data_IF_349844518550
#
_entry.id   IF_349844518550
#
_cell.length_a   1.000
_cell.length_b   1.000
_cell.length_c   1.000
_cell.angle_alpha   90.00
_cell.angle_beta   90.00
_cell.angle_gamma   90.00
#
_symmetry.space_group_name_H-M   'P 1'
#
loop_
_entity.id
_entity.type
_entity.pdbx_description
1 polymer ?
#
# COMPACT_ATOMS: atom_id res chain seq x y z
N UNK A 1 -15.33 5.18 11.27
CA UNK A 1 -14.86 3.82 11.52
C UNK A 1 -15.04 2.98 10.12
N UNK A 2 -13.38 3.11 9.68
CA UNK A 2 -13.13 2.37 8.81
C UNK A 2 -13.44 0.83 8.81
N UNK A 3 -14.37 0.21 7.75
CA UNK A 3 -14.16 -1.31 7.68
C UNK A 3 -12.50 -1.90 8.03
N UNK A 4 -12.26 -2.77 8.66
CA UNK A 4 -11.45 -3.54 8.55
C UNK A 4 -11.59 -4.40 6.75
N UNK A 5 -11.29 -3.77 5.93
CA UNK A 5 -11.16 -4.26 4.38
C UNK A 5 -10.14 -5.70 4.41
N UNK A 6 -11.26 -6.84 4.68
CA UNK A 6 -10.36 -7.61 4.44
C UNK A 6 -9.11 -8.12 3.70
N UNK A 7 -7.81 -8.35 3.76
CA UNK A 7 -7.22 -8.58 2.51
C UNK A 7 -7.49 -9.46 1.77
N UNK A 8 -8.38 -10.81 2.03
CA UNK A 8 -8.70 -11.25 0.98
C UNK A 8 -9.65 -11.23 0.09
N UNK A 9 -10.49 -9.80 0.47
CA UNK A 9 -11.60 -8.88 -0.89
C UNK A 9 -10.86 -8.03 -2.28
N UNK A 10 -9.57 -7.73 -1.06
CA UNK A 10 -8.68 -6.85 -1.92
C UNK A 10 -8.83 -7.30 -3.77
N UNK A 11 -9.00 -6.16 -4.30
CA UNK A 11 -9.49 -6.35 -6.00
C UNK A 11 -7.73 -6.52 -6.18
N UNK A 12 -7.61 -7.50 -7.32
CA UNK A 12 -6.35 -7.30 -8.08
C UNK A 12 -5.78 -6.71 -8.90
N UNK A 13 -6.94 -5.76 -9.06
CA UNK A 13 -6.69 -4.50 -10.45
C UNK A 13 -5.67 -2.89 -9.55
N UNK A 14 -6.55 -2.72 -8.36
CA UNK A 14 -5.64 -1.04 -7.87
C UNK A 14 -6.39 -1.32 -5.99
N UNK A 15 -5.15 -0.73 -5.83
CA UNK A 15 -4.72 -0.79 -4.02
C UNK A 15 -4.70 0.45 -3.75
N UNK A 16 -5.86 1.08 -2.86
CA UNK A 16 -5.55 2.31 -2.19
C UNK A 16 -4.14 2.88 -1.11
N UNK A 17 -3.87 3.44 -0.46
CA UNK A 17 -3.47 3.39 0.48
C UNK A 17 -3.70 2.54 1.84
N UNK A 18 -4.98 2.73 2.34
CA UNK A 18 -5.53 1.48 3.32
C UNK A 18 -5.09 0.09 3.08
N UNK A 19 -5.43 -0.28 1.67
CA UNK A 19 -4.75 -1.35 1.40
C UNK A 19 -3.53 -1.89 1.12
N UNK A 20 -2.84 -1.16 0.75
CA UNK A 20 -1.42 -1.62 0.61
C UNK A 20 -0.90 -1.23 2.54
N UNK A 21 -1.78 -0.98 3.10
CA UNK A 21 -1.23 -0.33 4.24
C UNK A 21 -1.32 -1.76 5.34
N UNK A 22 -2.95 -2.53 5.01
CA UNK A 22 -3.41 -3.24 5.32
C UNK A 22 -2.41 -4.86 4.93
N UNK A 23 -2.33 -4.67 3.99
CA UNK A 23 -1.27 -6.07 3.08
C UNK A 23 -0.29 -5.75 3.58
N UNK A 24 0.11 -5.08 4.31
CA UNK A 24 2.01 -4.74 4.72
C UNK A 24 1.24 -5.19 6.60
N UNK A 25 0.23 -4.89 7.22
CA UNK A 25 0.02 -4.90 8.51
C UNK A 25 0.30 -3.62 9.33
N UNK A 26 0.39 -2.70 8.52
CA UNK A 26 0.92 -1.60 9.16
C UNK A 26 -0.41 -0.19 8.70
N UNK A 27 -0.28 0.70 9.56
CA UNK A 27 -1.15 1.92 9.59
C UNK A 27 -1.04 2.51 8.32
N UNK A 28 -2.54 3.45 7.78
CA UNK A 28 -2.49 3.95 6.58
C UNK A 28 -1.52 5.31 6.61
N UNK A 29 -1.62 6.26 7.90
CA UNK A 29 0.10 7.17 7.94
C UNK A 29 1.02 6.34 7.94
N UNK A 30 1.29 5.16 8.43
CA UNK A 30 3.01 5.28 8.04
C UNK A 30 3.15 5.02 6.55
N UNK A 31 2.51 3.98 6.15
CA UNK A 31 2.23 4.13 4.54
C UNK A 31 1.85 5.34 3.64
N UNK A 32 1.23 6.55 3.54
CA UNK A 32 1.17 7.60 3.85
C UNK A 32 2.75 8.16 3.41
N UNK A 33 3.58 8.05 4.88
CA UNK A 33 4.71 8.95 5.40
C UNK A 33 5.57 8.10 4.51
N UNK A 34 5.39 6.85 4.12
CA UNK A 34 6.50 6.05 3.31
C UNK A 34 6.38 6.98 1.82
N UNK A 35 5.21 7.02 1.07
CA UNK A 35 4.98 7.72 0.16
C UNK A 35 5.38 9.05 0.01
N UNK A 36 5.04 10.10 0.36
CA UNK A 36 6.26 11.22 1.18
C UNK A 36 7.59 11.13 1.20
N UNK A 37 8.00 10.16 1.46
CA UNK A 37 9.25 10.21 1.83
C UNK A 37 10.05 9.24 0.72
N UNK A 38 9.33 9.18 -0.33
CA UNK A 38 9.33 8.32 -1.46
C UNK A 38 10.42 7.13 -1.53
N UNK A 39 9.82 6.20 -0.39
CA UNK A 39 10.23 5.27 0.23
C UNK A 39 9.39 3.83 0.11
N UNK A 40 8.00 4.42 -0.39
CA UNK A 40 6.97 3.54 -0.77
C UNK A 40 7.19 3.74 -2.25
N UNK A 41 6.69 2.85 -3.41
CA UNK A 41 5.84 3.30 -4.87
C UNK A 41 5.08 4.20 -4.78
N UNK A 42 5.42 5.30 -5.94
CA UNK A 42 4.88 6.38 -6.59
C UNK A 42 3.44 5.52 -6.61
N UNK A 43 2.29 6.32 -6.49
CA UNK A 43 0.62 6.35 -7.07
C UNK A 43 0.86 6.21 -8.55
N UNK A 44 0.54 4.72 -9.02
CA UNK A 44 -0.19 4.63 -10.22
C UNK A 44 -0.87 5.47 -10.94
N UNK A 45 -1.91 5.69 -10.40
CA UNK A 45 -3.12 6.36 -10.55
C UNK A 45 -3.60 7.21 -9.09
N UNK A 46 -3.84 8.60 -9.45
CA UNK A 46 -4.62 9.11 -8.32
C UNK A 46 -6.52 9.30 -8.65
N UNK A 47 -7.26 8.51 -8.31
CA UNK A 47 -8.40 8.55 -8.14
C UNK A 47 -9.22 9.69 -7.47
N UNK A 48 -9.45 11.03 -7.91
CA UNK A 48 -9.95 11.95 -7.38
C UNK A 48 -8.88 12.66 -6.54
N UNK A 49 -9.03 12.43 -5.32
CA UNK A 49 -7.88 12.74 -4.08
C UNK A 49 -7.08 11.54 -3.08
N UNK A 50 -7.67 10.31 -4.14
CA UNK A 50 -7.23 9.17 -3.25
C UNK A 50 -6.25 8.29 -4.00
N UNK A 51 -4.98 8.54 -4.12
CA UNK A 51 -3.39 7.81 -4.42
C UNK A 51 -4.26 6.08 -4.09
N UNK A 52 -3.55 5.97 -5.92
CA UNK A 52 -3.78 4.33 -5.40
C UNK A 52 -2.63 3.59 -6.27
N UNK A 53 -2.16 2.60 -5.82
CA UNK A 53 -1.11 1.49 -6.54
C UNK A 53 -1.49 0.56 -7.05
N UNK A 54 -0.77 -0.41 -7.88
CA UNK A 54 -1.38 -1.52 -8.24
C UNK A 54 -0.56 -2.62 -6.99
N UNK A 55 -1.38 -3.96 -7.13
CA UNK A 55 -0.74 -4.99 -6.15
C UNK A 55 0.17 -5.70 -6.82
N UNK A 56 0.52 -5.30 -7.74
CA UNK A 56 1.86 -6.20 -8.25
C UNK A 56 3.37 -5.09 -8.11
N UNK A 57 2.91 -3.56 -7.89
CA UNK A 57 4.16 -2.94 -7.83
C UNK A 57 4.44 -2.88 -5.95
N UNK A 58 3.65 -3.05 -5.47
CA UNK A 58 3.30 -2.79 -4.27
C UNK A 58 3.77 -4.45 -3.10
N UNK A 59 3.29 -5.39 -3.79
CA UNK A 59 3.46 -6.79 -3.77
C UNK A 59 5.42 -6.90 -4.09
N UNK A 60 6.00 -6.29 -5.60
CA UNK A 60 7.40 -6.15 -5.77
C UNK A 60 8.25 -5.73 -4.69
N UNK A 61 7.62 -4.39 -4.53
CA UNK A 61 8.21 -3.52 -3.20
C UNK A 61 8.36 -4.23 -2.06
N UNK A 62 7.37 -4.59 -1.10
CA UNK A 62 7.15 -5.74 -0.54
C UNK A 62 8.48 -6.62 -0.05
N UNK A 63 8.14 -7.24 -1.36
CA UNK A 63 9.58 -8.45 -1.44
C UNK A 63 10.88 -7.32 -2.03
N UNK A 64 10.94 -6.86 -2.44
CA UNK A 64 12.38 -5.67 -2.52
C UNK A 64 12.79 -5.09 -1.24
N UNK A 65 11.41 -4.91 -0.51
CA UNK A 65 12.01 -4.23 1.15
C UNK A 65 13.18 -5.25 1.58
N UNK A 66 14.48 -4.84 1.58
CA UNK A 66 15.21 -5.44 3.18
C UNK A 66 14.37 -5.82 4.13
N UNK A 67 13.59 -6.49 4.48
CA UNK A 67 13.49 -6.84 5.99
C UNK A 67 14.25 -7.09 6.36
N UNK A 68 14.97 -6.36 7.29
CA UNK A 68 16.23 -6.93 8.14
C UNK A 68 15.62 -7.68 9.23
N UNK A 69 15.88 -9.04 8.52
CA UNK A 69 15.76 -10.03 9.72
C UNK A 69 16.41 -10.32 10.26
N UNK A 70 16.41 -10.66 11.84
CA UNK A 70 16.82 -10.50 12.84
C UNK A 70 15.75 -11.25 13.71
#
# INVERSE_FOLDING_TARGET
MIPATDPSELPDDWWTAAECAAYLGITRGTWTAYVAREQAPAPERMFGRSPVWRPRTVKSWAASRPRHSK
#
